data_IF_804707762664
#
_entry.id   IF_804707762664
#
_cell.length_a   1.000
_cell.length_b   1.000
_cell.length_c   1.000
_cell.angle_alpha   90.00
_cell.angle_beta   90.00
_cell.angle_gamma   90.00
#
_symmetry.space_group_name_H-M   'P 1'
#
loop_
_entity.id
_entity.type
_entity.pdbx_description
1 polymer ?
#
# COMPACT_ATOMS: atom_id res chain seq x y z
N UNK A 1 18.01 -60.58 34.05
CA UNK A 1 16.73 -60.03 33.10
C UNK A 1 16.60 -58.42 33.29
N UNK A 2 17.32 -57.34 32.74
CA UNK A 2 17.53 -55.92 32.57
C UNK A 2 16.62 -55.78 31.82
N UNK A 3 15.48 -55.54 31.12
CA UNK A 3 14.89 -53.97 30.96
C UNK A 3 15.39 -53.36 30.82
N UNK A 4 15.85 -52.42 29.74
CA UNK A 4 16.09 -51.25 29.18
C UNK A 4 14.58 -50.57 28.51
N UNK A 5 14.17 -49.39 29.39
CA UNK A 5 13.69 -48.63 28.95
C UNK A 5 13.33 -47.55 27.54
N UNK A 6 13.19 -47.90 26.59
CA UNK A 6 13.05 -47.05 25.46
C UNK A 6 12.34 -45.68 25.57
N UNK A 7 13.18 -44.68 25.90
CA UNK A 7 12.62 -42.85 26.19
C UNK A 7 12.46 -42.71 24.43
N UNK A 8 11.09 -42.86 24.07
CA UNK A 8 10.43 -42.22 23.34
C UNK A 8 10.46 -40.73 23.40
N UNK A 9 11.83 -39.86 23.11
CA UNK A 9 11.42 -38.18 22.85
C UNK A 9 10.12 -38.08 21.33
N UNK A 10 9.05 -37.51 21.74
CA UNK A 10 8.30 -36.81 21.44
C UNK A 10 8.41 -35.66 20.88
N UNK A 11 9.84 -34.75 20.06
CA UNK A 11 9.79 -33.43 19.34
C UNK A 11 8.36 -32.88 19.55
N UNK A 12 7.43 -32.38 20.12
CA UNK A 12 6.66 -31.49 19.91
C UNK A 12 7.21 -30.25 19.03
N UNK A 13 6.82 -30.50 17.64
CA UNK A 13 7.70 -29.38 16.98
C UNK A 13 6.69 -27.84 17.16
N UNK A 14 7.05 -26.59 18.03
CA UNK A 14 6.64 -25.56 18.17
C UNK A 14 6.43 -25.07 16.62
N UNK A 15 5.31 -25.00 16.12
CA UNK A 15 4.63 -24.07 15.05
C UNK A 15 4.49 -22.50 16.06
N UNK A 16 5.76 -22.09 15.49
CA UNK A 16 5.96 -20.61 15.92
C UNK A 16 5.19 -20.12 14.54
N UNK A 17 3.98 -20.06 14.91
CA UNK A 17 3.04 -19.20 14.07
C UNK A 17 3.89 -17.48 13.79
N UNK A 18 4.55 -17.40 13.13
CA UNK A 18 4.88 -16.63 12.22
C UNK A 18 3.63 -15.46 11.62
N UNK A 19 3.39 -14.21 12.34
CA UNK A 19 2.72 -13.33 11.13
C UNK A 19 3.17 -13.08 9.95
N UNK A 20 2.39 -13.40 9.00
CA UNK A 20 2.75 -13.78 7.65
C UNK A 20 3.19 -12.38 7.31
N UNK A 21 4.35 -11.93 7.24
CA UNK A 21 4.54 -10.59 6.30
C UNK A 21 3.49 -10.32 5.25
N UNK A 22 3.60 -9.21 5.32
CA UNK A 22 2.87 -8.15 3.96
C UNK A 22 2.83 -8.68 2.79
N UNK A 23 2.64 -8.90 1.70
CA UNK A 23 2.76 -9.13 0.33
C UNK A 23 2.49 -8.37 -0.54
N UNK A 24 3.12 -7.67 -1.53
CA UNK A 24 2.45 -6.58 -2.23
C UNK A 24 1.52 -7.60 -3.49
N UNK A 25 0.34 -7.34 -3.54
CA UNK A 25 -0.56 -7.85 -4.50
C UNK A 25 -1.71 -8.36 -3.84
N UNK A 26 -1.90 -8.30 -2.77
CA UNK A 26 -2.83 -9.31 -1.34
C UNK A 26 -3.53 -8.54 -0.77
N UNK A 27 -4.97 -8.46 -0.51
CA UNK A 27 -5.87 -8.00 0.44
C UNK A 27 -5.65 -8.28 1.86
N UNK A 28 -4.34 -7.91 2.51
CA UNK A 28 -3.81 -8.27 3.68
C UNK A 28 -3.40 -6.69 4.59
N UNK A 29 -4.28 -5.24 4.43
CA UNK A 29 -4.23 -4.30 4.87
C UNK A 29 -5.24 -4.47 6.12
N UNK A 30 -4.84 -4.33 7.38
CA UNK A 30 -5.32 -4.51 8.05
C UNK A 30 -6.71 -3.56 8.80
N UNK A 31 -6.72 -2.76 7.97
CA UNK A 31 -7.98 -1.89 8.27
C UNK A 31 -9.20 -2.13 6.82
N UNK A 32 -8.99 -3.38 6.32
CA UNK A 32 -10.22 -3.98 4.79
C UNK A 32 -11.24 -4.19 5.67
N UNK A 33 -11.84 -4.30 6.80
CA UNK A 33 -12.55 -4.60 7.56
C UNK A 33 -13.52 -3.53 8.80
N UNK A 34 -12.74 -2.51 8.89
CA UNK A 34 -12.80 -1.10 10.04
C UNK A 34 -13.88 -0.40 9.29
N UNK A 35 -13.95 0.57 10.17
CA UNK A 35 -15.38 1.58 9.89
C UNK A 35 -14.98 2.03 8.50
N UNK A 36 -15.28 3.03 8.00
CA UNK A 36 -14.65 3.80 6.95
C UNK A 36 -14.62 5.20 7.09
N UNK A 37 -13.76 5.49 6.86
CA UNK A 37 -13.55 6.98 7.10
C UNK A 37 -13.06 7.42 8.98
N UNK A 38 -12.42 6.52 9.34
CA UNK A 38 -11.75 7.13 10.75
C UNK A 38 -10.35 7.00 10.58
N UNK A 39 -9.84 8.42 11.55
CA UNK A 39 -8.59 8.39 11.59
C UNK A 39 -7.61 6.85 11.81
N UNK A 40 -6.55 6.92 10.97
CA UNK A 40 -5.49 5.46 11.32
C UNK A 40 -4.70 6.43 12.42
N UNK A 41 -3.36 5.48 12.73
CA UNK A 41 -2.35 5.52 13.25
C UNK A 41 -1.31 6.69 12.04
N UNK A 42 -1.84 6.82 11.07
CA UNK A 42 -0.69 7.36 10.26
C UNK A 42 -1.32 8.78 10.14
N UNK A 43 -2.38 8.89 10.40
CA UNK A 43 -3.24 10.00 9.95
C UNK A 43 -4.07 10.68 8.83
N UNK A 44 -4.51 9.22 8.33
CA UNK A 44 -5.26 9.32 7.06
C UNK A 44 -6.49 8.51 7.42
N UNK A 45 -7.59 7.80 6.48
CA UNK A 45 -8.44 7.91 6.73
C UNK A 45 -8.57 6.41 6.42
N UNK A 46 -9.08 5.48 7.49
CA UNK A 46 -9.45 3.72 7.29
C UNK A 46 -10.22 3.66 5.99
N UNK A 47 -9.41 2.62 4.66
CA UNK A 47 -10.57 1.98 3.87
C UNK A 47 -9.74 3.49 2.62
N UNK A 48 -9.62 4.50 2.85
CA UNK A 48 -9.24 5.46 1.83
C UNK A 48 -7.79 5.21 1.12
N UNK A 49 -7.59 5.53 0.17
CA UNK A 49 -6.09 5.40 -1.28
C UNK A 49 -5.01 5.47 -0.21
N UNK A 50 -5.23 6.64 0.62
CA UNK A 50 -3.77 7.07 1.54
C UNK A 50 -3.59 6.27 2.31
N UNK A 51 -4.68 5.60 2.94
CA UNK A 51 -4.38 5.18 4.12
C UNK A 51 -3.90 3.70 4.15
N UNK A 52 -3.95 3.19 2.70
CA UNK A 52 -3.61 1.99 2.54
C UNK A 52 -2.56 2.20 1.69
N UNK A 53 -2.03 2.85 1.25
CA UNK A 53 -0.50 3.61 0.77
C UNK A 53 0.21 3.98 2.04
N UNK A 54 -0.21 4.26 2.96
CA UNK A 54 0.57 4.50 4.40
C UNK A 54 1.00 3.70 5.17
N UNK A 55 0.22 2.55 4.87
CA UNK A 55 0.51 0.71 5.26
C UNK A 55 1.55 0.57 4.74
N UNK A 56 1.38 0.65 3.11
CA UNK A 56 2.30 -0.11 2.31
C UNK A 56 3.51 0.23 2.41
N UNK A 57 3.45 1.92 2.46
CA UNK A 57 5.03 2.46 2.72
C UNK A 57 5.96 1.95 4.51
N UNK A 58 4.93 1.66 5.27
CA UNK A 58 5.36 1.11 6.17
C UNK A 58 5.84 -0.06 6.23
N UNK A 59 5.00 -0.96 5.74
CA UNK A 59 5.52 -2.88 5.97
C UNK A 59 6.04 -3.17 4.49
N UNK A 60 6.39 -2.90 3.72
CA UNK A 60 6.69 -3.26 2.30
C UNK A 60 8.25 -2.67 2.09
N UNK A 61 8.32 -0.93 2.09
CA UNK A 61 9.21 -0.15 2.37
C UNK A 61 10.33 -0.06 2.90
N UNK A 62 9.26 -0.17 4.46
CA UNK A 62 10.49 -0.18 5.42
C UNK A 62 10.32 1.35 6.52
N UNK A 63 9.66 2.31 5.91
CA UNK A 63 9.17 3.57 5.99
C UNK A 63 8.47 4.16 7.39
N UNK A 64 9.23 3.20 8.74
CA UNK A 64 7.95 2.82 9.45
C UNK A 64 7.79 4.71 10.20
N UNK A 65 8.00 5.89 9.86
CA UNK A 65 7.87 6.76 10.67
C UNK A 65 7.24 7.87 9.50
N UNK A 66 6.99 7.05 8.46
CA UNK A 66 5.61 8.11 7.59
C UNK A 66 4.83 7.99 8.41
N UNK A 67 4.17 9.51 7.86
CA UNK A 67 2.64 10.15 8.40
C UNK A 67 2.02 10.86 7.87
N UNK A 68 0.84 11.53 7.50
CA UNK A 68 0.52 12.63 7.08
C UNK A 68 0.96 13.90 6.92
N UNK A 69 1.72 13.81 8.47
CA UNK A 69 2.89 15.15 8.31
C UNK A 69 4.32 14.33 8.42
N UNK A 70 5.09 13.49 7.51
CA UNK A 70 5.97 13.44 7.33
C UNK A 70 7.24 14.42 7.11
N UNK A 71 7.97 14.38 7.49
CA UNK A 71 9.46 15.50 7.49
C UNK A 71 8.84 16.91 7.17
N UNK A 72 7.51 17.21 7.73
CA UNK A 72 7.47 18.72 7.98
C UNK A 72 6.32 19.15 6.69
N UNK A 73 6.17 18.15 5.75
CA UNK A 73 5.36 17.56 4.87
C UNK A 73 3.63 17.78 5.42
N UNK A 74 2.77 17.87 4.57
CA UNK A 74 1.49 17.62 5.04
C UNK A 74 0.57 16.92 3.34
N UNK A 75 0.74 15.65 3.43
CA UNK A 75 0.19 15.00 2.41
C UNK A 75 -1.15 14.97 1.99
N UNK A 76 -2.03 14.83 3.01
CA UNK A 76 -3.40 15.02 2.91
C UNK A 76 -4.17 14.20 1.61
N UNK A 77 -4.89 14.77 1.34
CA UNK A 77 -5.31 14.17 0.01
C UNK A 77 -4.31 13.65 -1.56
N UNK A 78 -4.65 12.71 -2.10
CA UNK A 78 -3.99 12.00 -3.18
C UNK A 78 -3.16 12.86 -4.17
N UNK A 79 -3.95 14.00 -4.56
CA UNK A 79 -3.67 15.10 -5.13
C UNK A 79 -2.87 15.72 -5.09
N UNK A 80 -2.29 15.95 -3.99
CA UNK A 80 -1.22 16.63 -3.55
C UNK A 80 -0.10 15.69 -2.82
N UNK A 81 0.31 14.91 -2.90
CA UNK A 81 1.22 13.73 -2.52
C UNK A 81 3.02 14.09 -3.38
N UNK A 82 2.25 14.27 -4.62
CA UNK A 82 3.64 14.67 -5.57
C UNK A 82 4.28 15.96 -5.56
N UNK A 83 3.23 16.85 -4.81
CA UNK A 83 3.81 18.43 -4.41
C UNK A 83 4.49 17.88 -3.40
N UNK A 84 3.88 17.84 -2.82
CA UNK A 84 4.40 17.65 -0.70
C UNK A 84 5.87 16.50 -0.70
N UNK A 85 5.53 15.60 -1.64
CA UNK A 85 6.86 14.67 -1.43
C UNK A 85 7.64 15.58 -2.16
N UNK A 86 7.82 15.73 -3.17
CA UNK A 86 8.93 17.13 -4.00
C UNK A 86 9.06 18.19 -2.43
N UNK A 87 8.69 18.33 -2.08
CA UNK A 87 9.14 20.24 -0.94
C UNK A 87 9.59 19.34 -0.10
N UNK A 88 9.73 18.11 0.48
CA UNK A 88 10.33 17.36 1.70
C UNK A 88 11.78 17.12 1.05
N UNK A 89 11.58 16.89 -0.30
CA UNK A 89 13.02 16.41 -1.08
C UNK A 89 13.31 14.54 -1.38
N UNK A 90 11.89 14.26 -1.11
CA UNK A 90 12.22 12.81 -2.23
C UNK A 90 11.62 12.95 -3.36
N UNK A 91 12.35 11.79 -4.17
CA UNK A 91 12.49 11.83 -5.61
C UNK A 91 10.71 11.60 -6.07
N UNK A 92 10.66 12.73 -6.99
CA UNK A 92 9.35 12.15 -7.77
C UNK A 92 9.68 12.63 -9.53
N UNK A 93 8.99 11.71 -9.83
CA UNK A 93 9.35 11.75 -11.80
C UNK A 93 8.81 10.84 -12.37
N UNK A 94 8.83 10.33 -13.60
CA UNK A 94 7.81 9.75 -14.06
C UNK A 94 7.94 8.24 -14.55
N UNK A 95 8.87 7.86 -13.78
CA UNK A 95 9.28 6.44 -14.25
C UNK A 95 9.17 5.66 -12.84
N UNK A 96 8.22 4.43 -13.38
CA UNK A 96 7.15 3.82 -12.60
C UNK A 96 7.96 2.52 -11.89
N UNK A 97 8.54 2.39 -10.89
CA UNK A 97 9.20 1.28 -10.02
C UNK A 97 8.82 0.54 -9.07
N UNK A 98 8.63 -0.87 -9.09
CA UNK A 98 8.07 -1.91 -8.02
C UNK A 98 8.36 -0.80 -6.66
N UNK A 99 7.18 -0.12 -5.81
CA UNK A 99 7.25 -0.22 -4.42
C UNK A 99 6.98 1.39 -4.42
N UNK A 100 7.37 2.09 -5.69
CA UNK A 100 6.77 3.65 -5.30
C UNK A 100 5.51 3.87 -5.53
N UNK A 101 5.39 5.04 -4.75
CA UNK A 101 3.75 5.37 -5.01
C UNK A 101 3.14 5.86 -5.83
N UNK A 102 2.95 5.77 -7.16
CA UNK A 102 1.84 6.38 -8.46
C UNK A 102 0.62 7.02 -7.78
N UNK A 103 0.72 8.42 -7.87
CA UNK A 103 -0.09 9.56 -7.81
C UNK A 103 -0.70 9.94 -9.36
N UNK A 104 -1.89 9.48 -9.06
CA UNK A 104 -3.22 10.12 -9.92
C UNK A 104 -3.80 11.57 -9.46
N UNK A 105 -3.25 12.37 -11.08
CA UNK A 105 -4.15 13.97 -10.77
C UNK A 105 -5.45 13.31 -10.94
N UNK A 106 -6.43 14.71 -10.71
CA UNK A 106 -7.80 14.40 -10.74
C UNK A 106 -7.92 14.26 -12.13
N UNK A 107 -9.04 13.61 -12.26
CA UNK A 107 -9.91 12.80 -13.87
C UNK A 107 -9.34 12.35 -14.64
N UNK A 108 -7.57 11.93 -14.14
CA UNK A 108 -6.75 11.32 -14.48
C UNK A 108 -7.15 9.63 -14.53
N UNK A 109 -7.01 8.51 -15.59
CA UNK A 109 -7.49 7.41 -15.33
C UNK A 109 -8.00 6.32 -14.57
N UNK A 110 -9.63 7.65 -14.57
CA UNK A 110 -10.29 6.86 -13.29
C UNK A 110 -10.25 7.88 -12.02
N UNK A 111 -9.22 8.69 -11.41
CA UNK A 111 -9.04 9.08 -10.53
C UNK A 111 -10.45 10.52 -10.43
N UNK A 112 -11.05 10.23 -9.05
CA UNK A 112 -11.86 11.13 -8.43
C UNK A 112 -11.50 12.79 -7.95
N UNK A 113 -11.61 13.75 -7.70
CA UNK A 113 -11.76 14.67 -7.19
C UNK A 113 -10.31 15.14 -6.58
N UNK A 114 -10.17 13.87 -5.70
CA UNK A 114 -8.90 14.31 -4.57
C UNK A 114 -7.97 13.83 -5.30
N UNK A 115 -7.95 13.32 -6.61
CA UNK A 115 -6.73 12.47 -7.13
C UNK A 115 -6.75 11.17 -6.65
N UNK A 116 -5.71 10.34 -6.90
CA UNK A 116 -5.74 8.72 -6.19
C UNK A 116 -4.18 8.35 -6.14
N UNK A 117 -3.72 7.86 -5.24
CA UNK A 117 -2.70 7.16 -4.97
C UNK A 117 -2.40 5.43 -4.93
N UNK A 118 -1.82 4.70 -5.24
CA UNK A 118 -1.61 3.32 -5.27
C UNK A 118 -0.09 3.33 -5.53
N UNK A 119 0.37 2.01 -4.92
CA UNK A 119 1.54 1.11 -5.02
C UNK A 119 1.78 0.56 -6.54
N UNK A 120 3.01 0.42 -6.63
CA UNK A 120 3.51 -0.03 -8.20
C UNK A 120 3.83 -1.44 -7.88
N UNK A 121 2.88 -2.32 -8.74
CA UNK A 121 2.96 -3.86 -8.37
C UNK A 121 4.32 -4.15 -9.60
N UNK A 122 4.26 -3.61 -10.38
CA UNK A 122 4.87 -3.75 -11.31
C UNK A 122 5.17 -3.04 -12.72
N UNK A 123 5.70 -2.54 -14.39
CA UNK A 123 5.54 -2.09 -15.12
C UNK A 123 6.04 -2.44 -16.41
N UNK A 124 5.65 -1.57 -17.35
CA UNK A 124 6.49 -1.97 -19.05
C UNK A 124 7.21 -0.91 -19.25
N UNK A 125 7.27 -0.53 -20.21
CA UNK A 125 7.58 0.70 -20.75
C UNK A 125 6.77 1.61 -20.77
N UNK A 126 5.47 1.12 -20.86
CA UNK A 126 4.13 2.36 -21.27
C UNK A 126 3.18 2.45 -20.49
N UNK A 127 3.56 1.05 -19.73
CA UNK A 127 2.00 0.45 -18.32
C UNK A 127 2.53 0.77 -16.91
N UNK A 128 1.58 0.63 -16.10
CA UNK A 128 1.91 0.40 -14.80
C UNK A 128 1.15 -0.49 -14.14
N UNK A 129 0.67 -1.64 -13.12
CA UNK A 129 -0.04 -2.47 -12.36
C UNK A 129 0.61 -1.99 -11.31
N UNK A 130 -0.69 -1.66 -10.73
CA UNK A 130 -0.49 -1.00 -9.33
C UNK A 130 -1.72 -1.66 -8.27
N UNK A 131 -1.51 -1.56 -6.80
CA UNK A 131 -2.71 -2.05 -6.08
C UNK A 131 -3.00 -0.86 -5.32
N UNK A 132 -3.97 -0.71 -4.80
CA UNK A 132 -4.54 0.54 -3.78
C UNK A 132 -6.08 0.14 -3.04
N UNK A 133 -6.79 1.11 -2.41
CA UNK A 133 -7.83 1.15 -2.22
C UNK A 133 -8.81 1.72 -2.40
N UNK A 134 -10.33 1.99 -2.68
CA UNK A 134 -11.29 2.48 -2.82
C UNK A 134 -11.05 3.20 -4.27
N UNK A 135 -10.91 2.70 -5.29
CA UNK A 135 -10.76 3.05 -6.73
C UNK A 135 -11.91 2.40 -7.13
N UNK A 136 -12.99 2.93 -7.74
CA UNK A 136 -14.03 1.97 -8.02
C UNK A 136 -13.25 1.55 -9.82
N UNK A 137 -13.69 0.30 -10.23
CA UNK A 137 -13.40 0.08 -11.38
C UNK A 137 -14.01 -1.24 -11.39
N UNK A 138 -13.90 -1.65 -12.85
CA UNK A 138 -14.25 -2.92 -13.25
C UNK A 138 -13.54 -3.83 -12.85
N UNK A 139 -12.55 -3.91 -12.17
CA UNK A 139 -11.46 -5.14 -11.37
C UNK A 139 -12.74 -5.02 -9.87
N UNK A 140 -13.33 -4.22 -8.86
CA UNK A 140 -13.85 -4.10 -7.83
C UNK A 140 -15.66 -3.69 -8.35
N UNK A 141 -15.90 -4.30 -9.38
CA UNK A 141 -17.40 -4.09 -9.87
C UNK A 141 -17.99 -2.89 -9.28
N UNK A 142 -17.32 -1.71 -9.31
CA UNK A 142 -17.53 -0.30 -8.63
C UNK A 142 -17.76 -0.10 -7.60
N UNK A 143 -16.95 -0.84 -6.77
CA UNK A 143 -17.32 -0.76 -5.47
C UNK A 143 -16.30 -0.16 -4.60
N UNK A 144 -16.93 0.98 -3.67
CA UNK A 144 -15.98 2.07 -2.69
C UNK A 144 -15.73 1.12 -1.72
N UNK A 145 -14.68 1.80 -0.91
CA UNK A 145 -13.69 0.97 -0.13
C UNK A 145 -13.49 -0.32 0.20
N UNK A 146 -12.69 -0.86 -1.35
CA UNK A 146 -12.25 -2.24 -1.17
C UNK A 146 -10.68 -2.00 -2.37
N UNK A 147 -10.50 -3.44 -2.17
CA UNK A 147 -9.17 -3.39 -2.34
C UNK A 147 -9.12 -3.56 -3.69
N UNK A 148 -8.33 -2.78 -4.73
CA UNK A 148 -8.29 -2.97 -5.84
C UNK A 148 -6.81 -3.67 -7.01
N UNK A 149 -6.89 -3.82 -7.61
CA UNK A 149 -5.50 -3.69 -8.70
C UNK A 149 -6.27 -3.50 -10.20
N UNK A 150 -5.04 -2.76 -10.57
CA UNK A 150 -5.30 -2.41 -11.93
C UNK A 150 -4.31 -2.12 -12.80
N UNK A 151 -3.95 -1.83 -14.48
CA UNK A 151 -3.19 -1.52 -15.11
C UNK A 151 -3.59 -0.03 -15.96
N UNK A 152 -2.84 1.37 -15.52
CA UNK A 152 -2.93 2.51 -16.42
C UNK A 152 -1.36 2.72 -17.38
N UNK A 153 -1.96 4.09 -18.07
CA UNK A 153 -0.89 4.44 -18.65
C UNK A 153 0.15 5.45 -17.71
N UNK A 154 1.36 5.00 -17.80
CA UNK A 154 2.24 4.95 -16.80
C UNK A 154 2.72 6.59 -17.09
N UNK A 155 2.58 7.38 -18.33
CA UNK A 155 2.72 8.43 -18.63
C UNK A 155 1.86 10.10 -18.50
N UNK A 156 0.57 9.10 -17.83
CA UNK A 156 -0.14 10.63 -16.91
C UNK A 156 -0.30 10.83 -15.66
N UNK A 157 1.05 9.74 -15.05
CA UNK A 157 1.36 9.68 -13.72
C UNK A 157 2.47 10.45 -13.05
N UNK A 158 2.17 10.64 -11.89
CA UNK A 158 3.80 10.56 -11.42
C UNK A 158 4.05 9.65 -10.41
N UNK A 159 5.29 9.55 -10.09
CA UNK A 159 5.93 8.17 -9.31
C UNK A 159 6.91 9.47 -7.62
N UNK A 160 6.50 8.81 -6.50
CA UNK A 160 6.76 9.25 -5.68
C UNK A 160 7.72 7.79 -4.88
N UNK A 161 9.18 8.50 -4.89
CA UNK A 161 10.00 7.08 -4.29
C UNK A 161 10.22 7.49 -2.84
N UNK A 162 10.10 6.95 -1.98
CA UNK A 162 10.64 6.44 -0.41
C UNK A 162 11.83 5.95 -0.25
#
# INVERSE_FOLDING_TARGET
MRWLAVVSVVLLGLVTGGTAAATFGTDDYPYRAAAVDRGDAWGFLTRECTSFVAWRVHVDLGVTDFTNHYRGGHFGDARNWAANARRIGLRVDSTPTKGAVAVFPPGVAGAGGYGHVAIVLSSTQNTVTVEDYNFEDDWNNYRPYRYGQHTEPARSLSFVHF
#
